data_IF_964387887047
#
_entry.id   IF_964387887047
#
_cell.length_a   1.000
_cell.length_b   1.000
_cell.length_c   1.000
_cell.angle_alpha   90.00
_cell.angle_beta   90.00
_cell.angle_gamma   90.00
#
_symmetry.space_group_name_H-M   'P 1'
#
loop_
_entity.id
_entity.type
_entity.pdbx_description
1 polymer ?
#
# COMPACT_ATOMS: atom_id res chain seq x y z
N UNK A 1 4.39 6.54 -40.84
CA UNK A 1 2.77 5.82 -40.83
C UNK A 1 1.84 7.25 -41.08
N UNK A 2 0.58 6.20 -42.01
CA UNK A 2 -0.33 7.66 -42.33
C UNK A 2 -1.42 7.97 -40.61
N UNK A 3 -1.42 9.51 -40.49
CA UNK A 3 -1.91 9.84 -39.02
C UNK A 3 -2.98 8.47 -38.48
N UNK A 4 -4.00 8.02 -39.26
CA UNK A 4 -4.77 7.30 -38.63
C UNK A 4 -3.91 5.53 -37.52
N UNK A 5 -3.00 5.32 -38.41
CA UNK A 5 -2.15 4.29 -38.09
C UNK A 5 -1.60 4.43 -37.08
N UNK A 6 -1.28 5.67 -36.41
CA UNK A 6 0.18 6.23 -35.74
C UNK A 6 -0.59 6.30 -34.48
N UNK A 7 -2.06 7.45 -34.65
CA UNK A 7 -2.83 7.40 -33.64
C UNK A 7 -3.41 6.27 -32.68
N UNK A 8 -3.74 5.27 -33.50
CA UNK A 8 -4.50 4.11 -33.07
C UNK A 8 -2.83 3.17 -32.21
N UNK A 9 -1.46 3.08 -32.81
CA UNK A 9 -0.61 2.40 -32.29
C UNK A 9 -0.61 3.39 -30.73
N UNK A 10 -0.24 4.47 -31.25
CA UNK A 10 -0.30 5.14 -29.36
C UNK A 10 -0.91 5.02 -28.30
N UNK A 11 -2.33 5.05 -29.36
CA UNK A 11 -3.50 5.11 -28.23
C UNK A 11 -3.51 3.85 -27.48
N UNK A 12 -3.17 1.99 -28.23
CA UNK A 12 -2.69 0.87 -27.50
C UNK A 12 -1.37 0.84 -26.04
N UNK A 13 -0.73 2.08 -26.32
CA UNK A 13 0.27 2.46 -25.30
C UNK A 13 -0.22 3.39 -24.20
N UNK A 14 -1.49 4.10 -24.27
CA UNK A 14 -2.17 4.89 -23.31
C UNK A 14 -3.11 3.90 -22.52
N UNK A 15 -2.56 3.89 -21.32
CA UNK A 15 -3.58 2.47 -20.32
C UNK A 15 -5.34 3.67 -20.16
N UNK A 16 -5.91 2.97 -20.26
CA UNK A 16 -7.08 3.56 -20.06
C UNK A 16 -7.43 4.14 -18.37
N UNK A 17 -8.71 4.84 -18.20
CA UNK A 17 -8.47 5.50 -17.51
C UNK A 17 -8.69 4.86 -15.91
N UNK A 18 -8.03 4.85 -14.81
CA UNK A 18 -8.23 3.93 -13.72
C UNK A 18 -7.39 2.74 -13.63
N UNK A 19 -6.63 2.57 -14.54
CA UNK A 19 -5.63 1.61 -14.82
C UNK A 19 -4.00 2.40 -14.28
N UNK A 20 -3.70 1.21 -13.90
CA UNK A 20 -2.06 2.12 -12.99
C UNK A 20 -1.26 1.01 -13.94
N UNK A 21 -0.08 1.45 -14.23
CA UNK A 21 0.54 0.84 -15.15
C UNK A 21 1.97 0.05 -13.88
N UNK A 22 1.63 -1.67 -14.43
CA UNK A 22 2.32 -1.95 -13.00
C UNK A 22 3.81 -1.86 -13.31
N UNK A 23 4.85 -1.34 -12.55
CA UNK A 23 6.23 -1.53 -13.23
C UNK A 23 6.76 -2.16 -12.09
N UNK A 24 7.33 -3.30 -12.69
CA UNK A 24 8.44 -4.41 -12.11
C UNK A 24 9.37 -3.88 -12.27
N UNK A 25 9.93 -2.43 -12.23
CA UNK A 25 11.69 -2.23 -12.18
C UNK A 25 11.38 -0.85 -11.50
N UNK A 26 12.45 -0.36 -11.15
CA UNK A 26 12.46 1.12 -10.30
C UNK A 26 13.03 1.00 -9.17
N UNK A 27 12.78 1.88 -8.26
CA UNK A 27 13.50 1.71 -7.32
C UNK A 27 12.86 1.24 -5.80
N UNK A 28 11.16 1.16 -6.37
CA UNK A 28 10.08 1.08 -5.31
C UNK A 28 9.65 -0.31 -5.80
N UNK A 29 10.11 -0.80 -6.80
CA UNK A 29 9.79 -2.48 -7.11
C UNK A 29 9.79 -3.82 -6.18
N UNK A 30 9.46 -4.20 -5.60
CA UNK A 30 9.02 -4.93 -4.89
C UNK A 30 10.69 -6.01 -4.84
N UNK A 31 10.94 -6.30 -5.80
CA UNK A 31 12.25 -6.96 -5.53
C UNK A 31 14.10 -6.39 -5.25
N UNK A 32 13.86 -4.79 -5.90
CA UNK A 32 14.95 -4.35 -5.51
C UNK A 32 14.39 -3.24 -4.68
N UNK A 33 13.69 -2.98 -4.05
CA UNK A 33 12.74 -1.65 -2.71
C UNK A 33 14.00 -1.79 -1.57
N UNK A 34 13.94 -3.24 -1.00
CA UNK A 34 14.48 -2.86 0.23
C UNK A 34 16.22 -2.61 0.10
N UNK A 35 16.55 -3.31 -0.98
CA UNK A 35 17.80 -2.54 -1.14
C UNK A 35 18.04 -1.05 -2.01
N UNK A 36 17.34 -0.44 -2.70
CA UNK A 36 17.69 0.63 -3.76
C UNK A 36 17.28 1.72 -2.86
N UNK A 37 15.82 1.16 -1.91
CA UNK A 37 15.89 2.36 -1.29
C UNK A 37 16.66 2.84 0.22
N UNK A 38 17.39 2.36 0.86
CA UNK A 38 18.54 2.08 1.43
C UNK A 38 19.68 2.85 1.08
N UNK A 39 20.26 2.54 0.07
CA UNK A 39 21.09 3.09 -0.94
C UNK A 39 20.73 4.77 -1.36
N UNK A 40 19.39 4.66 -1.63
CA UNK A 40 18.70 6.20 -1.54
C UNK A 40 19.00 6.87 -0.05
N UNK A 41 18.58 6.44 1.00
CA UNK A 41 18.91 6.80 2.35
C UNK A 41 20.33 7.35 2.76
N UNK A 42 21.31 6.48 1.94
CA UNK A 42 22.58 6.63 2.75
C UNK A 42 23.00 7.87 1.84
N UNK A 43 22.81 7.78 0.38
CA UNK A 43 23.32 9.16 -0.32
C UNK A 43 22.51 10.33 -0.06
N UNK A 44 21.41 10.35 0.06
CA UNK A 44 20.79 11.29 0.56
C UNK A 44 20.87 11.52 2.06
N UNK A 45 21.76 11.16 2.96
CA UNK A 45 21.71 11.29 4.64
C UNK A 45 20.42 11.47 5.43
N UNK A 46 19.19 10.85 4.40
CA UNK A 46 18.08 10.20 4.77
C UNK A 46 18.07 9.48 6.57
N UNK A 47 17.30 9.81 7.59
CA UNK A 47 17.16 9.52 8.23
C UNK A 47 16.32 7.33 8.30
N UNK A 48 17.30 6.69 8.64
CA UNK A 48 17.42 5.45 8.54
C UNK A 48 16.52 4.97 9.79
N UNK A 49 14.91 4.93 9.44
CA UNK A 49 13.86 4.45 10.71
C UNK A 49 14.17 2.89 10.38
N UNK A 50 14.58 2.07 11.71
CA UNK A 50 14.67 1.23 11.75
C UNK A 50 12.37 0.54 11.73
N UNK A 51 12.01 -0.13 11.09
CA UNK A 51 11.05 -0.44 11.48
C UNK A 51 10.72 -1.66 12.36
N UNK A 52 10.16 -1.14 13.82
CA UNK A 52 9.07 -1.22 14.70
C UNK A 52 8.54 -2.51 13.97
N UNK A 53 8.93 -3.87 14.61
CA UNK A 53 8.47 -4.97 14.49
C UNK A 53 7.21 -4.71 15.51
N UNK A 54 5.76 -3.92 15.18
CA UNK A 54 4.83 -4.01 15.39
C UNK A 54 3.95 -5.49 15.33
N UNK A 55 3.04 -6.13 15.99
CA UNK A 55 2.44 -6.84 15.84
C UNK A 55 0.61 -5.51 14.81
N UNK A 56 -0.01 -6.26 13.93
CA UNK A 56 -0.83 -5.38 13.15
C UNK A 56 -2.08 -4.82 14.93
N UNK A 57 -1.90 -5.61 15.53
CA UNK A 57 -2.83 -5.21 16.82
C UNK A 57 -2.06 -4.60 17.48
N UNK A 58 -1.13 -4.68 17.53
CA UNK A 58 -0.08 -2.98 18.77
C UNK A 58 -0.29 -1.88 17.96
N UNK A 59 0.02 -2.36 16.73
CA UNK A 59 0.02 -0.75 15.66
C UNK A 59 -0.89 -0.03 15.43
N UNK A 60 -2.31 -0.97 15.22
CA UNK A 60 -3.66 -0.49 15.14
C UNK A 60 -3.75 -0.15 17.04
N UNK A 61 -3.67 -0.30 17.50
CA UNK A 61 -4.06 0.02 19.24
C UNK A 61 -3.24 1.61 19.50
N UNK A 62 -1.96 1.65 19.08
CA UNK A 62 -1.10 2.50 19.00
C UNK A 62 -1.48 3.94 18.00
N UNK A 63 -2.36 3.78 17.16
CA UNK A 63 -2.33 4.48 16.24
C UNK A 63 -3.92 5.50 16.52
N UNK A 64 -4.78 4.09 16.84
CA UNK A 64 -6.51 4.85 17.27
C UNK A 64 -6.61 4.71 18.68
N UNK A 65 -6.16 4.13 19.27
CA UNK A 65 -5.91 4.28 20.92
C UNK A 65 -7.19 2.87 20.96
N UNK A 66 -7.27 2.38 19.91
CA UNK A 66 -8.55 0.68 20.04
C UNK A 66 -8.12 -0.34 19.85
N UNK A 67 -8.50 -1.29 20.74
CA UNK A 67 -7.87 -2.23 20.93
C UNK A 67 -8.59 -3.42 19.93
N UNK A 68 -8.19 -4.22 18.60
CA UNK A 68 -8.46 -4.48 17.81
C UNK A 68 -9.31 -6.13 18.53
N UNK A 69 -8.72 -6.54 20.01
CA UNK A 69 -9.14 -7.56 19.99
C UNK A 69 -10.80 -7.31 21.04
N UNK A 70 -11.21 -6.39 21.21
CA UNK A 70 -12.39 -6.13 22.18
C UNK A 70 -13.21 -5.11 21.05
N UNK A 71 -14.83 -5.97 21.28
CA UNK A 71 -15.58 -5.43 20.55
C UNK A 71 -16.22 -4.07 21.04
N UNK A 72 -16.26 -2.81 20.34
CA UNK A 72 -16.76 -1.58 21.07
C UNK A 72 -18.26 -1.13 21.22
N UNK A 73 -18.92 -2.54 20.53
CA UNK A 73 -20.34 -2.90 21.18
C UNK A 73 -20.99 -3.44 22.17
N UNK A 74 -20.21 -4.30 22.79
CA UNK A 74 -20.14 -5.24 24.06
C UNK A 74 -19.16 -4.99 25.10
N UNK A 75 -18.19 -4.77 24.68
CA UNK A 75 -16.76 -5.14 25.35
C UNK A 75 -16.32 -6.40 25.40
N UNK A 76 -16.51 -7.57 24.55
CA UNK A 76 -16.22 -9.41 24.64
C UNK A 76 -15.13 -9.00 23.93
N UNK A 77 -14.13 -9.93 24.43
CA UNK A 77 -13.00 -10.43 23.77
C UNK A 77 -13.12 -11.55 22.59
N UNK A 78 -14.09 -12.10 22.36
CA UNK A 78 -14.38 -13.17 21.48
C UNK A 78 -15.05 -12.69 20.29
N UNK A 79 -14.28 -11.90 18.74
CA UNK A 79 -14.66 -11.64 17.73
C UNK A 79 -14.75 -12.82 17.09
N UNK A 80 -15.66 -13.40 16.60
CA UNK A 80 -16.08 -14.19 15.48
C UNK A 80 -16.03 -13.76 14.66
N UNK A 81 -14.99 -13.99 13.35
CA UNK A 81 -14.97 -13.64 12.05
C UNK A 81 -16.42 -13.69 11.16
N UNK A 82 -16.93 -12.67 11.84
CA UNK A 82 -18.70 -12.82 11.38
C UNK A 82 -18.18 -11.78 9.79
N UNK A 83 -18.57 -11.94 8.65
CA UNK A 83 -18.58 -11.25 7.49
C UNK A 83 -18.58 -9.73 7.39
N UNK A 84 -17.57 -9.09 7.92
CA UNK A 84 -17.92 -7.59 7.98
C UNK A 84 -17.38 -6.87 7.39
N UNK A 85 -18.33 -6.63 6.46
CA UNK A 85 -18.11 -5.10 5.11
C UNK A 85 -18.01 -4.06 6.43
N UNK A 86 -16.69 -3.83 6.39
CA UNK A 86 -16.23 -2.79 6.91
C UNK A 86 -17.02 -1.58 5.68
N UNK A 87 -17.73 -1.05 6.90
CA UNK A 87 -18.41 0.45 5.98
C UNK A 87 -18.03 1.33 6.94
N UNK A 88 -16.41 1.59 6.27
CA UNK A 88 -15.97 2.93 5.89
C UNK A 88 -16.81 4.11 5.95
N UNK A 89 -17.65 4.58 6.51
CA UNK A 89 -18.04 6.20 7.13
C UNK A 89 -16.98 6.91 6.31
N UNK A 90 -17.27 7.48 5.21
CA UNK A 90 -16.88 8.70 4.97
C UNK A 90 -16.94 10.01 5.89
#
# INVERSE_FOLDING_TARGET
LDAPEFIRHFLMHVLPSRFVKMRHYGILSNRNRNRKLRLCQKLTFSKIQESQKLSVGELFLKLTGKDLRICPCCGGTRIHKTDFGFKFST
#
